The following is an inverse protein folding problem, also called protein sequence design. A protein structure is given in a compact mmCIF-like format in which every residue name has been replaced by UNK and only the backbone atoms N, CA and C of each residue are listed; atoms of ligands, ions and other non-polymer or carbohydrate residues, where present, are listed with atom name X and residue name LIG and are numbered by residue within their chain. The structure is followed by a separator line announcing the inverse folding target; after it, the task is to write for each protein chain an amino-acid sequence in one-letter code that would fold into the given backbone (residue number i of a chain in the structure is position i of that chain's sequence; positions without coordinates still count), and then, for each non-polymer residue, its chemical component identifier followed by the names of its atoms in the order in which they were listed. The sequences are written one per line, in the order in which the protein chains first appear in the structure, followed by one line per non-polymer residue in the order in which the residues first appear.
data_IF_446815977175
#
_entry.id   IF_446815977175
#
_cell.length_a   1.000
_cell.length_b   1.000
_cell.length_c   1.000
_cell.angle_alpha   90.00
_cell.angle_beta   90.00
_cell.angle_gamma   90.00
#
_symmetry.space_group_name_H-M   'P 1'
#
loop_
_entity.id
_entity.type
_entity.pdbx_description
1 polymer ?
#
# COMPACT_ATOMS: atom_id res chain seq x y z
N UNK A 1 -40.39 40.78 10.15
CA UNK A 1 -39.17 40.72 9.35
C UNK A 1 -37.80 39.74 9.33
N UNK A 2 -38.37 38.52 8.90
CA UNK A 2 -37.04 37.14 9.01
C UNK A 2 -38.05 35.62 8.07
N UNK A 3 -36.75 36.07 7.07
CA UNK A 3 -37.10 34.69 5.98
C UNK A 3 -35.99 33.72 6.34
N UNK A 4 -36.44 32.76 6.69
CA UNK A 4 -35.59 31.56 6.94
C UNK A 4 -35.41 30.98 5.34
N UNK A 5 -34.00 30.86 5.02
CA UNK A 5 -33.22 30.02 4.15
C UNK A 5 -33.44 28.85 4.38
N UNK A 6 -34.72 27.60 4.51
CA UNK A 6 -33.93 26.37 4.17
C UNK A 6 -33.72 25.49 3.45
N UNK A 7 -32.13 25.11 4.00
CA UNK A 7 -31.46 24.54 2.21
C UNK A 7 -31.60 23.14 2.57
N UNK A 8 -32.33 23.21 0.97
CA UNK A 8 -32.58 21.36 0.73
C UNK A 8 -31.37 21.36 -0.17
N UNK A 9 -30.92 19.69 0.63
CA UNK A 9 -30.00 19.29 0.15
C UNK A 9 -30.66 17.69 -0.97
N UNK A 10 -30.79 17.95 -2.09
CA UNK A 10 -31.33 16.86 -2.91
C UNK A 10 -30.88 15.50 -2.53
N UNK A 11 -31.14 14.68 -2.74
CA UNK A 11 -31.04 13.03 -2.73
C UNK A 11 -29.75 12.91 -3.88
N UNK A 12 -28.64 12.29 -3.38
CA UNK A 12 -27.63 11.62 -4.28
C UNK A 12 -27.70 10.14 -4.00
N UNK A 13 -27.22 9.61 -5.26
CA UNK A 13 -28.06 7.86 -5.77
C UNK A 13 -27.22 7.43 -6.76
N UNK A 14 -26.79 6.43 -6.32
CA UNK A 14 -25.37 5.42 -7.06
C UNK A 14 -26.71 4.67 -7.71
N UNK A 15 -26.87 4.13 -9.16
CA UNK A 15 -27.56 3.05 -9.87
C UNK A 15 -26.53 2.25 -10.26
N UNK A 16 -26.19 0.94 -10.01
CA UNK A 16 -26.08 -0.15 -11.25
C UNK A 16 -26.98 -0.30 -12.26
N UNK A 17 -26.60 0.04 -13.44
CA UNK A 17 -27.41 -0.15 -14.85
C UNK A 17 -26.73 -1.32 -15.54
N UNK A 18 -27.05 -2.00 -15.38
CA UNK A 18 -26.98 -3.33 -16.27
C UNK A 18 -27.44 -2.40 -17.89
N UNK A 19 -26.07 -2.53 -19.10
CA UNK A 19 -26.35 -1.56 -20.22
C UNK A 19 -26.62 -2.97 -20.85
N UNK A 20 -27.43 -2.61 -22.01
CA UNK A 20 -27.50 -3.54 -23.23
C UNK A 20 -26.32 -4.04 -24.00
N UNK A 21 -25.28 -3.66 -23.62
CA UNK A 21 -24.00 -4.11 -24.05
C UNK A 21 -23.09 -4.87 -23.17
N UNK A 22 -23.65 -5.28 -22.17
CA UNK A 22 -22.68 -6.06 -21.19
C UNK A 22 -22.02 -5.75 -20.75
N UNK A 23 -21.37 -4.31 -21.11
CA UNK A 23 -20.76 -3.51 -20.14
C UNK A 23 -21.38 -3.34 -18.97
N UNK A 24 -20.38 -3.21 -17.56
CA UNK A 24 -21.08 -2.91 -16.46
C UNK A 24 -20.88 -1.36 -16.55
N UNK A 25 -21.82 -0.81 -16.20
CA UNK A 25 -21.68 0.95 -16.25
C UNK A 25 -22.00 1.14 -14.68
N UNK A 26 -21.07 2.05 -14.33
CA UNK A 26 -21.83 3.20 -13.02
C UNK A 26 -22.14 4.47 -13.40
N UNK A 27 -23.48 5.06 -13.48
CA UNK A 27 -23.81 6.17 -13.47
C UNK A 27 -24.32 7.21 -12.63
N UNK A 28 -23.63 8.41 -12.53
CA UNK A 28 -23.33 8.75 -11.79
C UNK A 28 -24.97 10.25 -11.74
N UNK A 29 -25.81 10.44 -10.90
CA UNK A 29 -26.60 12.09 -10.73
C UNK A 29 -26.83 12.57 -9.75
N UNK A 30 -26.11 13.75 -10.29
CA UNK A 30 -25.99 14.70 -9.21
C UNK A 30 -26.97 15.66 -9.67
N UNK A 31 -28.04 16.22 -9.05
CA UNK A 31 -28.87 17.48 -9.47
C UNK A 31 -28.74 18.45 -8.63
N UNK A 32 -28.05 19.38 -9.35
CA UNK A 32 -27.53 20.87 -9.34
C UNK A 32 -28.70 21.69 -9.04
N UNK A 33 -28.86 22.98 -8.44
CA UNK A 33 -29.81 23.91 -8.56
C UNK A 33 -29.79 24.04 -10.15
N UNK A 34 -29.22 24.28 -11.12
CA UNK A 34 -29.18 24.71 -12.39
C UNK A 34 -29.11 23.76 -13.47
N UNK A 35 -28.45 22.65 -12.98
CA UNK A 35 -27.73 21.18 -13.50
C UNK A 35 -28.13 20.06 -13.24
N UNK A 36 -28.39 19.36 -14.12
CA UNK A 36 -28.42 17.96 -14.07
C UNK A 36 -26.76 17.48 -14.56
N UNK A 37 -26.01 16.85 -13.45
CA UNK A 37 -24.75 16.59 -14.08
C UNK A 37 -24.67 14.70 -13.87
N UNK A 38 -24.66 14.01 -15.15
CA UNK A 38 -24.40 13.04 -15.75
C UNK A 38 -23.44 12.25 -15.92
N UNK A 39 -22.38 11.91 -14.94
CA UNK A 39 -20.92 11.19 -15.16
C UNK A 39 -21.11 9.70 -15.88
N UNK A 40 -21.03 9.39 -17.04
CA UNK A 40 -21.29 8.24 -17.41
C UNK A 40 -19.45 7.83 -18.31
N UNK A 41 -19.44 6.78 -16.96
CA UNK A 41 -17.85 6.15 -16.91
C UNK A 41 -18.09 4.70 -17.52
N UNK A 42 -17.42 5.19 -19.05
CA UNK A 42 -17.59 3.17 -19.58
C UNK A 42 -16.33 2.86 -19.64
N UNK A 43 -16.08 1.77 -18.66
CA UNK A 43 -14.80 1.14 -18.62
C UNK A 43 -14.66 0.10 -19.73
N UNK A 44 -13.77 0.16 -20.39
CA UNK A 44 -13.46 -0.89 -21.39
C UNK A 44 -13.65 -1.87 -21.09
N UNK A 45 -14.40 -3.14 -21.30
CA UNK A 45 -14.14 -4.58 -20.98
C UNK A 45 -12.60 -5.02 -21.23
N UNK A 46 -12.74 -5.94 -19.87
CA UNK A 46 -11.04 -6.23 -19.24
C UNK A 46 -11.09 -7.22 -21.07
N UNK A 47 -9.85 -7.70 -21.84
CA UNK A 47 -10.09 -8.46 -22.73
C UNK A 47 -10.08 -9.86 -22.17
N UNK A 48 -11.45 -10.33 -22.50
CA UNK A 48 -11.68 -11.67 -22.37
C UNK A 48 -10.51 -12.20 -22.82
N UNK A 49 -10.29 -13.67 -22.11
CA UNK A 49 -9.40 -15.17 -22.08
C UNK A 49 -9.19 -15.27 -23.79
N UNK A 50 -9.78 -14.67 -24.72
CA UNK A 50 -9.52 -15.21 -25.84
C UNK A 50 -8.29 -15.57 -26.77
N UNK A 51 -7.56 -16.09 -27.39
CA UNK A 51 -6.25 -16.08 -27.46
C UNK A 51 -5.95 -15.29 -28.50
N UNK A 52 -4.99 -14.20 -28.45
CA UNK A 52 -4.66 -13.13 -29.37
C UNK A 52 -4.59 -13.37 -30.55
N UNK A 53 -5.64 -13.24 -31.60
CA UNK A 53 -5.41 -13.64 -32.66
C UNK A 53 -4.03 -12.76 -33.37
N UNK A 54 -3.85 -13.21 -34.02
CA UNK A 54 -2.06 -12.57 -35.18
C UNK A 54 -2.25 -11.83 -36.25
N UNK A 55 -2.27 -10.08 -35.87
CA UNK A 55 -2.72 -9.45 -36.79
C UNK A 55 -3.22 -8.14 -36.26
N UNK A 56 -3.62 -8.10 -34.98
CA UNK A 56 -4.11 -6.58 -34.46
C UNK A 56 -3.13 -6.19 -33.55
N UNK A 57 -2.86 -5.10 -33.93
CA UNK A 57 -2.04 -4.03 -33.02
C UNK A 57 -2.87 -3.81 -32.04
N UNK A 58 -2.25 -3.35 -30.85
CA UNK A 58 -2.89 -3.08 -30.03
C UNK A 58 -3.31 -1.98 -29.62
N UNK A 59 -5.21 -1.72 -29.50
CA UNK A 59 -5.86 -0.47 -29.68
C UNK A 59 -5.56 -0.07 -28.31
N UNK A 60 -4.92 0.77 -27.94
CA UNK A 60 -4.78 1.71 -27.34
C UNK A 60 -6.45 2.21 -26.45
N UNK A 61 -6.51 1.17 -25.02
CA UNK A 61 -8.12 1.71 -24.50
C UNK A 61 -7.88 2.83 -24.54
N UNK A 62 -8.90 4.00 -25.62
CA UNK A 62 -9.41 5.31 -25.00
C UNK A 62 -10.11 5.52 -24.32
N UNK A 63 -9.94 5.98 -22.78
CA UNK A 63 -11.25 6.32 -21.75
C UNK A 63 -11.55 7.45 -22.41
N UNK A 64 -13.20 7.46 -22.41
CA UNK A 64 -13.68 8.91 -22.79
C UNK A 64 -14.80 8.90 -21.28
N UNK A 65 -14.22 10.17 -20.38
CA UNK A 65 -15.91 11.09 -19.56
C UNK A 65 -16.50 11.27 -20.24
N UNK A 66 -17.60 11.14 -20.70
CA UNK A 66 -18.70 12.33 -20.75
C UNK A 66 -19.25 12.52 -19.94
N UNK A 67 -19.43 14.03 -19.38
CA UNK A 67 -19.90 14.91 -18.54
C UNK A 67 -21.20 15.62 -19.12
N UNK A 68 -22.18 14.96 -19.34
CA UNK A 68 -23.32 15.72 -19.79
C UNK A 68 -24.13 16.76 -19.34
N UNK A 69 -23.49 18.03 -19.26
CA UNK A 69 -24.38 19.37 -18.63
C UNK A 69 -25.57 19.82 -19.61
N UNK A 70 -26.93 19.00 -18.91
CA UNK A 70 -28.19 19.30 -19.43
C UNK A 70 -28.61 20.91 -19.48
N UNK A 71 -27.86 22.16 -19.92
CA UNK A 71 -28.37 23.32 -19.24
C UNK A 71 -29.70 23.86 -20.44
N UNK A 72 -30.43 24.37 -19.31
CA UNK A 72 -32.09 24.60 -20.21
C UNK A 72 -31.58 25.71 -20.55
N UNK A 73 -31.10 26.43 -21.73
CA UNK A 73 -31.17 27.79 -22.16
C UNK A 73 -29.86 27.88 -23.34
N UNK A 74 -30.31 28.65 -24.25
CA UNK A 74 -29.52 28.66 -25.51
C UNK A 74 -28.02 28.58 -25.44
N UNK A 75 -27.01 27.90 -26.41
CA UNK A 75 -25.54 27.43 -26.51
C UNK A 75 -24.88 28.91 -26.57
N UNK A 76 -24.80 29.82 -25.63
CA UNK A 76 -23.61 30.98 -25.50
C UNK A 76 -22.13 29.66 -25.80
N UNK A 77 -21.96 30.10 -26.75
CA UNK A 77 -20.15 29.29 -26.73
C UNK A 77 -19.36 29.82 -25.79
N UNK A 78 -19.64 28.98 -24.55
CA UNK A 78 -18.36 28.76 -23.67
C UNK A 78 -18.01 27.54 -23.37
N UNK A 79 -16.87 27.52 -23.77
CA UNK A 79 -16.01 26.34 -22.94
C UNK A 79 -15.90 25.69 -21.46
N UNK A 80 -17.23 25.08 -21.35
CA UNK A 80 -16.54 24.78 -19.81
C UNK A 80 -15.31 24.29 -18.73
N UNK A 81 -14.52 25.32 -18.44
CA UNK A 81 -13.76 24.55 -17.73
C UNK A 81 -13.43 23.95 -16.61
N UNK A 82 -12.57 22.92 -16.27
CA UNK A 82 -11.90 21.91 -15.20
C UNK A 82 -12.38 23.01 -14.10
N UNK A 83 -11.65 23.86 -13.84
CA UNK A 83 -11.65 24.52 -12.54
C UNK A 83 -12.85 25.47 -12.81
N UNK A 84 -13.86 25.71 -13.26
CA UNK A 84 -15.71 26.29 -12.55
C UNK A 84 -16.18 24.88 -12.37
N UNK A 85 -16.39 23.37 -12.34
CA UNK A 85 -16.55 22.58 -11.71
C UNK A 85 -16.49 22.80 -9.95
N UNK A 86 -17.90 22.52 -9.66
CA UNK A 86 -17.39 22.42 -7.93
C UNK A 86 -15.90 21.76 -7.61
N UNK A 87 -15.47 22.14 -6.61
CA UNK A 87 -14.52 21.46 -5.90
C UNK A 87 -14.97 19.40 -5.53
N UNK A 88 -16.31 19.16 -5.17
CA UNK A 88 -16.59 18.18 -5.07
C UNK A 88 -17.25 17.59 -6.11
N UNK A 89 -17.36 17.80 -7.16
CA UNK A 89 -17.06 17.12 -8.32
C UNK A 89 -16.03 17.01 -8.98
N UNK A 90 -15.21 17.99 -9.03
CA UNK A 90 -13.50 17.59 -9.28
C UNK A 90 -12.71 16.37 -8.61
N UNK A 91 -13.48 16.08 -6.99
CA UNK A 91 -12.86 15.01 -6.21
C UNK A 91 -13.17 14.22 -6.54
N UNK A 92 -14.96 13.99 -7.14
CA UNK A 92 -15.22 12.52 -8.06
C UNK A 92 -14.67 12.31 -9.23
N UNK A 93 -14.24 13.22 -9.80
CA UNK A 93 -13.43 12.86 -11.21
C UNK A 93 -11.92 12.39 -10.70
N UNK A 94 -11.17 12.97 -9.56
CA UNK A 94 -10.20 12.66 -9.38
C UNK A 94 -10.22 11.39 -8.62
N UNK A 95 -10.83 10.32 -7.63
CA UNK A 95 -11.26 9.09 -7.16
C UNK A 95 -11.53 8.05 -8.58
N UNK A 96 -12.42 8.50 -9.74
CA UNK A 96 -12.39 7.86 -10.56
C UNK A 96 -11.32 7.54 -11.47
N UNK A 97 -10.32 8.85 -11.35
CA UNK A 97 -9.31 8.54 -12.21
C UNK A 97 -8.14 8.38 -11.69
N UNK A 98 -7.49 8.45 -10.32
CA UNK A 98 -6.36 8.22 -9.53
C UNK A 98 -6.49 6.81 -8.11
N UNK A 99 -7.46 6.40 -8.37
CA UNK A 99 -7.93 5.18 -7.31
C UNK A 99 -7.69 4.19 -7.99
N UNK A 100 -7.07 3.25 -8.18
CA UNK A 100 -6.94 2.14 -8.32
C UNK A 100 -6.56 0.71 -7.57
N UNK A 101 -6.94 1.03 -6.18
CA UNK A 101 -6.83 0.01 -5.54
C UNK A 101 -5.31 -0.58 -4.59
N UNK A 102 -4.35 -0.90 -5.48
CA UNK A 102 -2.87 -0.90 -5.73
C UNK A 102 -2.40 -0.72 -6.36
N UNK A 103 -1.47 0.22 -5.69
CA UNK A 103 0.00 1.14 -6.74
C UNK A 103 0.89 0.20 -6.30
N UNK A 104 1.84 0.01 -7.36
CA UNK A 104 3.04 -0.90 -7.25
C UNK A 104 4.20 -0.09 -7.26
N UNK A 105 5.13 -0.04 -6.56
CA UNK A 105 5.93 0.70 -6.43
C UNK A 105 6.87 0.43 -7.76
N UNK A 106 7.61 1.28 -8.38
CA UNK A 106 8.57 0.86 -9.03
C UNK A 106 9.63 1.75 -8.89
N UNK A 107 10.97 1.33 -9.06
CA UNK A 107 12.30 2.14 -8.91
C UNK A 107 12.64 2.91 -9.84
N UNK A 108 13.48 3.67 -9.73
CA UNK A 108 13.76 5.31 -10.38
C UNK A 108 14.53 5.08 -12.17
N UNK A 109 14.29 3.40 -12.25
CA UNK A 109 14.43 2.93 -13.65
C UNK A 109 13.09 2.19 -14.13
N UNK A 110 12.61 2.62 -13.42
CA UNK A 110 11.13 1.69 -13.72
C UNK A 110 10.83 0.08 -13.93
N UNK A 111 12.17 -0.35 -13.44
CA UNK A 111 12.21 -1.57 -13.48
C UNK A 111 10.83 -2.22 -11.87
N UNK A 112 10.93 -2.85 -12.09
CA UNK A 112 10.08 -4.06 -11.19
C UNK A 112 11.18 -5.00 -10.56
N UNK A 113 11.11 -5.32 -9.28
CA UNK A 113 11.63 -6.41 -8.78
C UNK A 113 11.56 -7.89 -9.26
N UNK A 114 12.87 -8.49 -10.03
CA UNK A 114 12.45 -9.60 -10.31
C UNK A 114 11.99 -10.41 -9.36
N UNK A 115 11.34 -11.42 -9.32
CA UNK A 115 10.67 -12.39 -8.38
C UNK A 115 9.56 -12.35 -7.72
N UNK A 116 9.17 -10.92 -7.33
CA UNK A 116 8.11 -10.51 -6.49
C UNK A 116 6.19 -11.20 -6.77
N UNK A 117 6.11 -12.41 -6.08
CA UNK A 117 4.70 -12.94 -6.22
C UNK A 117 3.74 -11.84 -6.41
N UNK A 118 3.77 -10.94 -5.22
CA UNK A 118 2.26 -9.65 -6.03
C UNK A 118 2.86 -9.08 -7.02
N UNK A 119 3.35 -9.15 -7.36
CA UNK A 119 3.92 -8.09 -9.01
C UNK A 119 3.23 -9.34 -9.96
N UNK A 120 3.09 -10.38 -10.21
CA UNK A 120 2.70 -11.42 -11.17
C UNK A 120 1.58 -11.02 -11.88
N UNK A 121 0.29 -10.31 -11.13
CA UNK A 121 -0.73 -9.61 -11.79
C UNK A 121 -0.96 -8.26 -11.96
N UNK A 122 0.48 -7.49 -11.52
CA UNK A 122 0.25 -6.12 -11.56
C UNK A 122 0.09 -5.53 -13.24
N UNK A 123 -0.18 -5.86 -13.73
CA UNK A 123 -0.53 -5.58 -15.38
C UNK A 123 -2.11 -5.38 -15.16
N UNK A 124 -2.49 -6.65 -14.77
CA UNK A 124 -4.03 -6.90 -14.91
C UNK A 124 -4.45 -5.37 -14.26
N UNK A 125 -3.66 -4.83 -12.81
CA UNK A 125 -4.35 -3.86 -11.93
C UNK A 125 -4.31 -2.19 -13.37
N UNK A 126 -5.41 -1.44 -13.35
CA UNK A 126 -5.56 -0.29 -13.82
C UNK A 126 -4.17 0.91 -13.32
N UNK A 127 -3.54 1.30 -14.17
CA UNK A 127 -2.43 2.58 -13.31
C UNK A 127 -3.28 3.69 -13.24
N UNK A 128 -3.18 4.48 -12.00
CA UNK A 128 -3.62 5.94 -12.18
C UNK A 128 -3.25 6.60 -12.78
N UNK A 129 -3.68 7.51 -13.77
CA UNK A 129 -3.66 8.79 -14.28
C UNK A 129 -2.66 9.79 -13.56
N UNK A 130 -1.53 9.58 -13.46
CA UNK A 130 -0.74 10.81 -12.55
C UNK A 130 -0.40 11.95 -13.41
N UNK A 131 -0.89 11.82 -14.57
CA UNK A 131 -0.29 13.09 -15.03
C UNK A 131 -1.33 14.30 -14.91
N UNK A 132 -2.55 13.87 -14.51
CA UNK A 132 -3.18 15.18 -13.56
C UNK A 132 -2.54 15.36 -12.42
N UNK A 133 -1.99 15.17 -11.98
CA UNK A 133 -1.25 15.83 -10.82
C UNK A 133 0.09 16.79 -11.16
N UNK A 134 0.22 16.79 -12.26
CA UNK A 134 1.26 17.61 -12.50
C UNK A 134 0.76 18.93 -13.59
N UNK A 135 -0.95 19.12 -14.03
CA UNK A 135 -1.48 19.75 -14.50
C UNK A 135 -1.37 21.06 -13.90
N UNK A 136 -2.11 21.83 -12.58
CA UNK A 136 -1.84 22.72 -12.17
C UNK A 136 -1.74 22.71 -10.20
N UNK A 137 -1.08 23.67 -9.79
CA UNK A 137 -0.83 23.74 -8.15
C UNK A 137 -2.33 23.05 -7.63
N UNK A 138 -3.56 24.19 -8.03
CA UNK A 138 -4.69 23.84 -7.55
C UNK A 138 -5.08 22.19 -7.96
N UNK A 139 -5.15 21.89 -9.26
CA UNK A 139 -5.21 20.15 -8.94
C UNK A 139 -4.70 19.14 -8.66
N UNK A 140 -3.08 19.71 -7.96
CA UNK A 140 -2.22 18.87 -6.94
C UNK A 140 -2.19 18.68 -5.44
N UNK A 141 -2.52 20.10 -5.08
CA UNK A 141 -3.17 20.71 -3.56
C UNK A 141 -4.46 19.73 -3.72
N UNK A 142 -5.44 19.64 -4.79
CA UNK A 142 -6.77 18.72 -4.01
C UNK A 142 -6.62 17.47 -4.31
N UNK A 143 -5.88 16.88 -5.81
CA UNK A 143 -5.76 15.31 -6.20
C UNK A 143 -4.93 14.49 -5.41
N UNK A 144 -3.73 14.93 -4.87
CA UNK A 144 -2.60 14.07 -4.00
C UNK A 144 -3.49 13.75 -2.82
N UNK A 145 -3.71 14.25 -2.12
CA UNK A 145 -4.65 13.96 -0.80
C UNK A 145 -5.33 12.93 -1.21
N UNK A 146 -5.87 12.95 -2.29
CA UNK A 146 -7.02 11.64 -2.60
C UNK A 146 -6.53 9.88 -2.86
N UNK A 147 -5.34 10.48 -4.10
CA UNK A 147 -4.77 9.69 -4.44
C UNK A 147 -3.85 9.08 -3.10
N UNK A 148 -3.41 9.51 -2.53
CA UNK A 148 -2.23 8.40 -1.08
C UNK A 148 -3.62 8.11 0.06
N UNK A 149 -4.40 8.78 0.15
CA UNK A 149 -5.54 8.56 0.99
C UNK A 149 -6.49 7.05 0.69
N UNK A 150 -6.64 6.68 -0.64
CA UNK A 150 -6.83 6.00 -1.09
C UNK A 150 -6.61 4.62 -1.64
N UNK A 151 -5.09 4.93 -1.97
CA UNK A 151 -4.69 3.73 -3.00
C UNK A 151 -3.51 3.13 -1.56
N UNK A 152 -3.62 2.03 -1.69
CA UNK A 152 -2.53 0.93 -1.23
C UNK A 152 -1.37 0.51 -1.85
N UNK A 153 -0.31 1.02 -1.37
CA UNK A 153 1.17 1.29 -1.59
C UNK A 153 1.95 -0.23 -1.32
N UNK A 154 2.40 -0.85 -2.51
CA UNK A 154 2.64 -2.22 -2.48
C UNK A 154 4.20 -1.59 -2.20
N UNK A 155 5.00 -1.83 -1.73
CA UNK A 155 6.69 -1.47 -1.39
C UNK A 155 7.41 -3.20 -1.53
N UNK A 156 8.17 -3.37 -2.38
CA UNK A 156 8.91 -4.25 -2.90
C UNK A 156 9.59 -5.21 -1.56
N UNK A 157 10.27 -6.13 -2.32
CA UNK A 157 11.58 -7.01 -0.71
C UNK A 157 12.58 -5.87 -0.94
N UNK A 158 12.80 -5.58 0.15
CA UNK A 158 14.26 -4.28 1.02
C UNK A 158 13.46 -2.70 0.62
N UNK A 159 12.26 -2.99 0.11
CA UNK A 159 12.02 -1.16 0.36
C UNK A 159 12.46 -0.32 1.26
N UNK A 160 12.96 -0.87 2.55
CA UNK A 160 13.40 -0.19 3.70
C UNK A 160 14.54 0.44 3.04
N UNK A 161 15.66 0.01 2.66
CA UNK A 161 17.14 0.47 1.95
C UNK A 161 16.86 1.46 0.95
N UNK A 162 15.41 1.21 0.33
CA UNK A 162 15.48 2.55 -0.96
C UNK A 162 14.74 3.61 -0.37
N UNK A 163 14.27 3.94 1.41
CA UNK A 163 14.39 5.07 1.73
C UNK A 163 13.22 5.79 1.15
N UNK A 164 12.11 4.80 1.21
CA UNK A 164 10.94 5.62 0.29
C UNK A 164 10.32 7.03 0.99
N UNK A 165 10.02 7.30 2.14
CA UNK A 165 9.31 8.12 3.32
C UNK A 165 10.54 9.05 4.03
N UNK A 166 12.36 8.91 3.11
CA UNK A 166 13.01 9.66 3.83
C UNK A 166 13.30 11.32 3.24
N UNK A 167 12.60 11.84 4.29
CA UNK A 167 12.41 13.26 3.19
C UNK A 167 14.06 14.71 3.55
N UNK A 168 14.76 13.30 4.31
CA UNK A 168 16.29 14.27 4.72
C UNK A 168 17.53 13.72 3.95
N UNK A 169 16.98 12.39 2.60
CA UNK A 169 18.22 11.98 1.75
C UNK A 169 18.35 12.65 0.61
N UNK A 170 19.19 14.10 1.31
CA UNK A 170 19.64 14.89 0.01
C UNK A 170 21.23 13.93 -0.91
N UNK A 171 21.62 12.91 -0.18
CA UNK A 171 22.60 12.42 -0.54
C UNK A 171 22.50 10.91 -1.10
N UNK A 172 20.72 10.17 -0.88
CA UNK A 172 20.68 9.15 -1.58
C UNK A 172 20.46 9.16 -3.29
N UNK A 173 20.95 8.26 -4.09
CA UNK A 173 20.65 8.48 -4.93
C UNK A 173 18.99 7.66 -5.60
N UNK A 174 17.87 7.90 -4.23
CA UNK A 174 16.78 7.93 -4.36
C UNK A 174 16.17 8.58 -3.96
N UNK A 175 15.07 9.20 -4.71
CA UNK A 175 14.27 10.34 -4.76
C UNK A 175 13.23 9.68 -3.59
N UNK A 176 12.96 10.82 -2.44
CA UNK A 176 11.71 10.32 -1.80
C UNK A 176 10.83 10.09 -3.28
N UNK A 177 9.56 9.02 -2.54
CA UNK A 177 8.60 8.60 -3.64
C UNK A 177 7.59 9.59 -3.32
N UNK A 178 7.21 10.20 -2.37
CA UNK A 178 6.45 11.12 -1.93
C UNK A 178 6.92 12.71 -1.83
N UNK A 179 6.24 13.62 -2.29
CA UNK A 179 6.34 14.89 -1.41
C UNK A 179 6.12 14.90 -0.17
N UNK A 180 7.06 15.58 0.93
CA UNK A 180 7.14 16.08 2.30
C UNK A 180 5.50 16.22 2.47
N UNK A 181 4.27 17.07 1.81
CA UNK A 181 3.25 16.90 2.03
C UNK A 181 2.62 15.90 1.30
N UNK A 182 2.62 15.09 0.85
CA UNK A 182 2.10 14.33 0.22
C UNK A 182 2.17 13.05 1.40
N UNK A 183 3.52 12.86 2.20
CA UNK A 183 3.52 11.59 2.72
C UNK A 183 2.71 11.70 3.74
N UNK A 184 1.85 13.00 4.58
CA UNK A 184 0.77 13.08 5.68
C UNK A 184 -0.52 12.52 5.26
N UNK A 185 -0.39 12.27 3.84
CA UNK A 185 -1.68 11.54 3.48
C UNK A 185 -1.77 10.22 2.80
N UNK A 186 -0.18 9.59 2.59
CA UNK A 186 -0.37 8.05 2.23
C UNK A 186 -0.52 7.16 3.96
N UNK A 187 -1.72 6.64 3.79
CA UNK A 187 -2.93 5.58 4.61
C UNK A 187 -2.71 3.87 4.25
N UNK A 188 -2.86 4.05 3.41
CA UNK A 188 -2.76 2.11 3.05
C UNK A 188 -1.10 1.64 2.69
N UNK A 189 -0.39 0.59 3.20
CA UNK A 189 0.83 0.09 2.77
C UNK A 189 0.64 -1.64 2.79
N UNK A 190 1.20 -1.85 2.21
CA UNK A 190 1.38 -3.37 1.71
C UNK A 190 3.22 -3.82 1.68
N UNK A 191 3.28 -4.73 2.08
CA UNK A 191 4.40 -4.79 1.83
C UNK A 191 5.04 -6.52 2.56
N UNK A 192 6.24 -7.12 1.84
CA UNK A 192 6.69 -8.54 2.07
C UNK A 192 7.53 -8.58 2.79
N UNK A 193 7.64 -9.78 3.81
CA UNK A 193 8.85 -10.30 4.37
C UNK A 193 9.25 -11.06 3.73
N UNK A 194 10.66 -10.87 2.78
CA UNK A 194 10.60 -11.86 2.42
C UNK A 194 12.07 -12.83 3.22
N UNK A 195 12.69 -14.15 2.97
CA UNK A 195 14.09 -14.98 3.53
C UNK A 195 15.15 -13.70 2.45
N UNK A 196 14.49 -12.95 0.98
CA UNK A 196 15.60 -12.56 0.25
C UNK A 196 16.37 -10.73 1.12
N UNK A 197 15.54 -10.57 1.92
CA UNK A 197 15.84 -9.00 3.05
C UNK A 197 16.37 -9.39 3.60
N UNK A 198 17.37 -10.62 3.38
CA UNK A 198 18.61 -10.60 4.26
C UNK A 198 19.95 -10.69 3.46
N UNK A 199 20.04 -10.37 2.47
CA UNK A 199 20.74 -9.93 1.19
C UNK A 199 21.73 -9.20 0.93
N UNK A 200 21.31 -7.50 1.87
CA UNK A 200 22.19 -6.60 2.31
C UNK A 200 23.41 -6.71 3.36
N UNK A 201 23.07 -7.83 4.74
CA UNK A 201 23.80 -8.28 5.61
C UNK A 201 24.57 -9.29 4.94
N UNK A 202 25.69 -9.37 3.69
CA UNK A 202 26.41 -10.44 3.05
C UNK A 202 25.69 -11.74 2.64
N UNK A 203 25.92 -11.91 1.47
CA UNK A 203 25.32 -13.23 1.17
C UNK A 203 25.51 -13.97 1.55
N UNK A 204 25.37 -14.82 2.82
CA UNK A 204 25.40 -15.94 3.04
C UNK A 204 26.01 -17.15 1.82
N UNK A 205 25.68 -16.89 1.22
CA UNK A 205 26.05 -17.54 -0.29
C UNK A 205 27.11 -17.13 -0.98
N UNK A 206 28.12 -16.04 -0.77
CA UNK A 206 29.14 -15.35 -1.05
C UNK A 206 30.49 -16.12 0.02
N UNK A 207 31.27 -16.73 -0.65
CA UNK A 207 32.39 -17.39 0.15
C UNK A 207 33.13 -16.14 1.01
N UNK A 208 33.22 -14.98 0.14
CA UNK A 208 33.85 -13.75 1.11
C UNK A 208 33.82 -13.78 2.79
N UNK A 209 32.07 -13.84 2.50
CA UNK A 209 31.25 -13.27 3.94
C UNK A 209 31.61 -14.71 4.87
N UNK A 210 32.21 -15.84 4.63
CA UNK A 210 31.82 -17.09 5.51
C UNK A 210 33.48 -16.64 5.72
N UNK A 211 34.48 -15.85 5.34
CA UNK A 211 35.94 -15.85 5.80
C UNK A 211 35.62 -14.60 6.89
N UNK A 212 35.06 -13.51 6.35
CA UNK A 212 34.32 -12.38 7.74
C UNK A 212 33.93 -13.34 8.72
N UNK A 213 33.12 -14.30 9.11
CA UNK A 213 32.08 -15.29 9.99
C UNK A 213 33.48 -15.57 10.76
N UNK A 214 34.49 -16.53 9.83
CA UNK A 214 35.46 -17.13 10.93
C UNK A 214 36.63 -15.93 11.81
N UNK A 215 36.40 -14.68 11.18
CA UNK A 215 37.00 -13.77 12.26
C UNK A 215 35.65 -13.74 13.62
N UNK A 216 34.96 -13.66 13.05
CA UNK A 216 34.00 -13.41 14.19
C UNK A 216 33.58 -14.04 15.45
N UNK A 217 33.47 -15.47 14.78
CA UNK A 217 33.13 -17.05 15.18
C UNK A 217 34.69 -17.28 16.18
N UNK A 218 36.06 -16.74 15.72
CA UNK A 218 37.12 -17.28 16.15
C UNK A 218 37.34 -18.85 15.69
N UNK A 219 36.66 -19.40 15.29
CA UNK A 219 36.72 -20.99 14.79
C UNK A 219 36.67 -21.21 13.08
N UNK A 220 37.37 -22.08 12.34
CA UNK A 220 36.72 -21.94 11.14
C UNK A 220 36.17 -22.82 11.03
N UNK A 221 35.85 -22.29 9.90
CA UNK A 221 34.40 -23.19 9.50
C UNK A 221 34.90 -25.00 8.73
N UNK A 222 35.82 -24.94 8.40
CA UNK A 222 36.75 -26.14 8.21
C UNK A 222 36.33 -27.51 10.01
N UNK A 223 36.06 -26.69 10.85
CA UNK A 223 36.27 -27.02 11.87
C UNK A 223 35.16 -27.42 12.78
N UNK A 224 34.25 -26.63 12.38
CA UNK A 224 32.69 -26.99 12.43
C UNK A 224 32.17 -28.00 11.76
N UNK A 225 30.96 -28.58 12.64
CA UNK A 225 30.22 -29.52 12.14
C UNK A 225 28.97 -29.08 11.47
N UNK A 226 28.25 -29.84 10.77
CA UNK A 226 27.57 -29.31 9.92
C UNK A 226 26.16 -28.85 10.16
N UNK A 227 26.56 -29.15 11.97
CA UNK A 227 24.80 -29.05 12.72
C UNK A 227 24.88 -27.33 13.35
N UNK A 228 26.59 -27.35 13.74
CA UNK A 228 27.14 -25.70 14.33
C UNK A 228 27.05 -25.03 13.49
N UNK A 229 27.28 -25.32 12.09
CA UNK A 229 26.92 -24.25 10.72
C UNK A 229 25.52 -23.65 10.36
N UNK A 230 24.67 -25.44 10.91
CA UNK A 230 23.38 -24.89 10.11
C UNK A 230 22.93 -23.91 11.32
N UNK A 231 22.96 -24.07 12.46
CA UNK A 231 22.64 -23.07 13.90
C UNK A 231 22.85 -21.89 13.72
N UNK A 232 24.46 -21.72 13.43
CA UNK A 232 24.87 -20.71 13.17
C UNK A 232 23.91 -19.72 12.25
N UNK A 233 23.84 -20.25 10.68
CA UNK A 233 23.38 -20.17 9.59
C UNK A 233 21.90 -19.62 10.41
N UNK A 234 21.17 -20.19 11.05
CA UNK A 234 19.51 -19.88 11.18
C UNK A 234 19.70 -18.43 12.36
N UNK A 235 20.90 -18.24 13.39
CA UNK A 235 20.84 -17.38 14.38
C UNK A 235 21.41 -16.00 13.68
N UNK A 236 22.41 -15.80 13.03
CA UNK A 236 22.38 -14.87 11.91
C UNK A 236 21.45 -14.40 10.95
N UNK A 237 20.52 -15.81 10.67
CA UNK A 237 19.38 -15.51 9.53
C UNK A 237 18.50 -14.25 10.62
N UNK A 238 18.51 -14.54 11.91
CA UNK A 238 17.24 -14.07 12.76
C UNK A 238 17.54 -12.58 12.98
N UNK A 239 19.32 -12.45 13.20
CA UNK A 239 20.03 -10.87 13.96
C UNK A 239 19.45 -9.93 12.34
N UNK A 240 19.87 -10.82 11.39
CA UNK A 240 19.77 -9.77 9.86
C UNK A 240 18.30 -9.31 9.84
N UNK A 241 17.40 -10.25 10.19
CA UNK A 241 15.70 -10.22 9.76
C UNK A 241 15.55 -9.33 10.80
N UNK A 242 16.08 -9.79 12.12
CA UNK A 242 15.17 -8.82 13.10
C UNK A 242 15.86 -6.75 12.52
N UNK A 243 17.54 -6.88 12.15
CA UNK A 243 17.61 -5.69 11.62
C UNK A 243 16.36 -4.91 10.61
N UNK A 244 16.82 -5.98 9.74
CA UNK A 244 15.14 -5.09 8.64
C UNK A 244 14.33 -5.06 9.01
N UNK A 245 13.43 -5.55 10.09
CA UNK A 245 12.04 -5.21 10.49
C UNK A 245 12.15 -3.79 11.21
N UNK A 246 13.28 -3.66 11.94
CA UNK A 246 13.80 -2.44 12.80
C UNK A 246 13.71 -1.28 11.88
N UNK A 247 14.87 -1.30 11.22
CA UNK A 247 14.62 -0.77 9.62
C UNK A 247 13.30 -0.27 9.21
N UNK A 248 12.61 -1.86 8.63
CA UNK A 248 11.36 -0.85 8.30
C UNK A 248 10.19 -0.10 8.98
N UNK A 249 10.47 -0.54 10.11
CA UNK A 249 10.01 0.19 11.12
C UNK A 249 9.85 1.75 11.50
N UNK A 250 11.22 1.76 11.32
CA UNK A 250 11.38 3.18 11.35
C UNK A 250 10.86 4.00 10.08
N UNK A 251 11.30 3.19 9.05
CA UNK A 251 10.80 3.96 8.45
C UNK A 251 9.39 4.33 8.36
N UNK A 252 8.18 3.29 8.85
CA UNK A 252 7.00 3.45 8.24
C UNK A 252 6.54 4.35 9.77
N UNK A 253 7.75 4.71 10.85
CA UNK A 253 7.23 5.22 12.01
C UNK A 253 7.56 6.92 11.86
N UNK A 254 8.32 7.08 10.31
CA UNK A 254 8.46 8.12 9.74
C UNK A 254 7.25 8.92 9.11
N UNK A 255 6.05 7.92 8.62
CA UNK A 255 4.99 8.66 8.35
C UNK A 255 3.86 9.06 9.88
N UNK A 256 3.73 10.67 9.74
CA UNK A 256 2.86 11.24 10.18
C UNK A 256 1.71 11.71 9.48
N UNK A 257 0.71 11.56 9.85
CA UNK A 257 -0.01 10.51 11.20
C UNK A 257 0.38 8.85 11.41
N UNK A 258 0.89 8.43 10.42
CA UNK A 258 1.12 6.68 10.30
C UNK A 258 0.05 6.49 9.59
N UNK A 259 0.26 5.27 8.73
CA UNK A 259 -0.95 4.51 8.27
C UNK A 259 -1.87 3.91 9.06
N UNK A 260 -3.15 3.96 8.26
CA UNK A 260 -4.10 3.43 8.61
C UNK A 260 -4.64 1.84 8.88
N UNK A 261 -3.53 1.38 7.83
CA UNK A 261 -3.64 0.18 7.46
C UNK A 261 -2.19 -0.31 6.71
N UNK A 262 -1.95 -1.49 7.21
CA UNK A 262 -0.97 -2.27 6.67
C UNK A 262 -1.10 -3.42 6.82
N UNK A 263 -0.40 -4.35 5.57
CA UNK A 263 -0.62 -5.64 5.56
C UNK A 263 0.74 -6.10 5.19
N UNK A 264 0.97 -7.08 6.04
CA UNK A 264 2.49 -8.14 5.72
C UNK A 264 2.19 -9.36 5.14
N UNK A 265 2.84 -9.43 4.22
CA UNK A 265 2.48 -10.47 4.01
C UNK A 265 4.10 -11.57 4.19
N UNK A 266 3.83 -12.67 4.53
CA UNK A 266 5.00 -13.71 4.97
C UNK A 266 5.20 -14.69 4.35
N UNK A 267 4.31 -14.87 3.08
CA UNK A 267 3.97 -15.71 1.93
C UNK A 267 5.55 -16.68 2.06
N UNK A 268 6.49 -15.62 1.60
CA UNK A 268 7.74 -16.17 1.51
C UNK A 268 9.21 -16.11 2.62
N UNK A 269 8.58 -15.94 3.86
CA UNK A 269 9.34 -15.94 4.93
C UNK A 269 9.87 -17.15 5.30
N UNK A 270 10.49 -17.52 4.66
CA UNK A 270 10.94 -18.92 5.33
C UNK A 270 12.87 -19.17 5.73
N UNK A 271 13.06 -20.02 6.48
CA UNK A 271 14.03 -20.47 6.95
C UNK A 271 15.54 -20.38 6.07
N UNK A 272 16.31 -20.30 5.91
CA UNK A 272 17.84 -20.67 5.32
C UNK A 272 17.71 -21.92 4.37
N UNK A 273 16.99 -23.15 4.96
CA UNK A 273 16.48 -24.68 4.29
C UNK A 273 15.02 -24.84 3.71
N UNK A 274 14.04 -23.38 3.65
CA UNK A 274 13.06 -23.71 2.77
C UNK A 274 12.24 -24.34 4.15
N UNK A 275 12.71 -24.95 5.33
CA UNK A 275 12.07 -25.64 6.31
C UNK A 275 10.86 -25.10 7.22
N UNK A 276 11.09 -24.04 7.54
CA UNK A 276 10.07 -22.80 8.63
C UNK A 276 10.13 -21.59 8.26
N UNK A 277 8.73 -21.03 8.50
CA UNK A 277 8.70 -20.07 8.79
C UNK A 277 9.65 -19.09 9.65
N UNK A 278 10.12 -17.81 9.20
CA UNK A 278 11.38 -17.83 10.59
C UNK A 278 10.32 -16.75 11.38
N UNK A 279 9.22 -16.81 11.58
CA UNK A 279 8.49 -16.61 11.93
C UNK A 279 8.87 -17.25 14.21
N UNK A 280 9.76 -16.87 14.75
CA UNK A 280 9.46 -16.99 16.10
C UNK A 280 8.11 -16.26 16.38
N UNK A 281 6.98 -16.82 16.56
CA UNK A 281 5.77 -16.25 17.37
C UNK A 281 5.58 -15.10 17.51
N UNK A 282 6.72 -14.53 18.46
CA UNK A 282 6.95 -13.33 19.52
C UNK A 282 7.66 -11.85 18.36
N UNK A 283 8.65 -12.30 17.54
CA UNK A 283 8.99 -10.81 17.54
C UNK A 283 9.08 -9.99 16.60
N UNK A 284 8.38 -10.69 14.99
CA UNK A 284 8.51 -9.72 14.36
C UNK A 284 6.73 -9.13 14.33
N UNK A 285 5.66 -9.71 14.84
CA UNK A 285 4.35 -8.84 14.91
C UNK A 285 4.71 -7.75 16.42
N UNK A 286 5.25 -8.12 17.82
CA UNK A 286 5.32 -7.71 18.45
C UNK A 286 6.45 -5.95 18.32
N UNK A 287 7.30 -6.61 17.85
CA UNK A 287 8.48 -5.19 17.05
C UNK A 287 7.76 -4.28 16.01
N UNK A 288 6.83 -4.68 15.74
CA UNK A 288 5.97 -3.98 14.51
C UNK A 288 5.22 -2.66 14.87
N UNK A 289 4.46 -3.81 16.26
CA UNK A 289 3.67 -2.99 16.85
C UNK A 289 4.22 -1.99 17.98
N UNK A 290 5.50 -1.96 18.29
CA UNK A 290 6.29 -1.37 19.43
C UNK A 290 6.72 -0.20 18.40
N UNK A 291 7.31 0.08 17.56
CA UNK A 291 7.77 0.50 16.89
C UNK A 291 7.08 1.40 15.77
N UNK A 292 6.04 1.33 15.50
CA UNK A 292 5.29 1.91 14.50
C UNK A 292 4.75 2.90 15.20
N UNK A 293 4.53 3.39 16.32
CA UNK A 293 4.14 4.36 16.93
C UNK A 293 2.89 5.06 16.24
N UNK A 294 1.88 3.79 15.63
CA UNK A 294 0.75 4.56 14.50
C UNK A 294 -0.59 4.89 15.62
N UNK A 295 -0.89 5.82 16.28
CA UNK A 295 -1.77 6.17 16.67
C UNK A 295 -2.75 5.84 16.27
N UNK A 296 -2.42 6.20 14.69
CA UNK A 296 -3.76 6.23 13.94
C UNK A 296 -4.06 4.39 13.51
N UNK A 297 -3.23 3.76 13.41
CA UNK A 297 -3.45 2.09 12.80
C UNK A 297 -4.75 1.41 13.25
N UNK A 298 -5.87 1.34 12.02
CA UNK A 298 -6.76 0.42 12.41
C UNK A 298 -6.94 -0.24 11.99
N UNK A 299 -6.30 -1.12 11.15
CA UNK A 299 -6.66 -2.63 10.61
C UNK A 299 -5.06 -2.84 10.42
N UNK A 300 -4.62 -4.08 10.61
CA UNK A 300 -3.22 -4.98 10.28
C UNK A 300 -3.98 -5.94 9.59
N UNK A 301 -3.55 -6.52 8.48
CA UNK A 301 -3.40 -7.73 7.61
C UNK A 301 -2.67 -8.22 7.31
N UNK A 302 -2.30 -9.66 8.25
CA UNK A 302 -1.12 -10.75 8.16
C UNK A 302 -1.55 -11.79 6.99
N UNK A 303 -0.91 -11.83 5.90
CA UNK A 303 -0.59 -13.21 5.44
C UNK A 303 0.58 -14.15 4.74
N UNK A 304 0.47 -15.35 4.45
CA UNK A 304 1.14 -16.48 5.03
C UNK A 304 1.90 -16.84 5.84
N UNK A 305 0.82 -16.45 7.03
CA UNK A 305 0.91 -17.68 7.94
C UNK A 305 0.48 -18.68 8.15
N UNK A 306 1.22 -20.03 8.20
CA UNK A 306 0.69 -21.20 8.19
C UNK A 306 -0.35 -21.25 9.58
N UNK A 307 -1.29 -22.54 9.38
CA UNK A 307 -2.55 -22.17 10.21
C UNK A 307 -2.71 -22.78 11.37
N UNK A 308 -0.95 -23.65 11.89
CA UNK A 308 -1.00 -23.78 13.12
C UNK A 308 -0.75 -22.75 13.98
N UNK A 309 -0.56 -21.41 13.82
CA UNK A 309 -0.44 -20.05 14.35
C UNK A 309 -1.61 -19.53 14.08
N UNK A 310 -2.67 -20.31 13.92
CA UNK A 310 -4.37 -18.77 13.99
C UNK A 310 -4.66 -18.86 15.42
N UNK A 311 -4.16 -19.67 16.50
CA UNK A 311 -4.30 -19.34 17.92
C UNK A 311 -3.54 -18.21 18.76
N UNK A 312 -2.62 -17.56 17.71
CA UNK A 312 -2.27 -16.04 18.17
C UNK A 312 -3.26 -15.03 18.75
N UNK A 313 -3.83 -15.22 19.67
CA UNK A 313 -4.65 -14.29 20.08
C UNK A 313 -4.25 -13.11 20.35
N UNK A 314 -3.35 -12.56 19.21
CA UNK A 314 -3.32 -10.43 19.19
C UNK A 314 -4.06 -9.79 19.97
N UNK A 315 -4.53 -9.63 21.80
CA UNK A 315 -4.49 -8.68 22.28
C UNK A 315 -3.59 -7.60 22.17
N UNK A 316 -3.88 -6.92 20.77
CA UNK A 316 -3.41 -5.53 20.86
C UNK A 316 -3.30 -4.95 22.26
N UNK A 317 -4.52 -4.77 22.68
CA UNK A 317 -4.53 -4.25 24.09
C UNK A 317 -4.45 -4.72 25.42
N UNK A 318 -3.60 -6.38 25.19
CA UNK A 318 -2.96 -6.54 26.66
C UNK A 318 -1.30 -6.48 26.85
N UNK A 319 -0.82 -6.56 25.64
CA UNK A 319 0.62 -6.65 25.48
C UNK A 319 1.01 -4.76 26.08
N UNK A 320 0.26 -4.27 25.27
CA UNK A 320 0.08 -2.73 25.29
C UNK A 320 -0.29 -2.26 26.83
N UNK A 321 -0.68 -2.95 27.78
CA UNK A 321 -0.82 -3.11 29.49
C UNK A 321 0.00 -3.00 30.18
N UNK A 322 0.75 -4.29 29.79
CA UNK A 322 1.55 -5.46 30.95
C UNK A 322 2.83 -4.39 31.21
N UNK A 323 3.27 -3.91 29.62
CA UNK A 323 4.50 -3.09 29.60
C UNK A 323 4.32 -2.20 30.08
N UNK A 324 2.77 -1.45 30.06
CA UNK A 324 2.95 0.43 30.53
C UNK A 324 2.65 0.15 32.30
N UNK A 325 1.91 -0.30 32.97
CA UNK A 325 2.23 -0.65 34.49
C UNK A 325 3.54 -0.96 34.94
N UNK A 326 4.57 -1.07 34.05
CA UNK A 326 5.96 -1.64 34.27
C UNK A 326 6.34 0.23 34.72
N UNK A 327 6.20 1.02 33.78
CA UNK A 327 6.49 2.54 33.60
C UNK A 327 5.57 3.42 33.49
N UNK A 328 4.42 3.35 34.02
CA UNK A 328 3.53 4.29 34.46
C UNK A 328 3.58 4.68 35.38
N UNK A 329 4.72 5.78 36.29
CA UNK A 329 4.26 6.78 37.44
C UNK A 329 3.48 8.19 36.99
N UNK A 330 3.46 8.40 35.44
CA UNK A 330 3.34 9.85 35.59
C UNK A 330 2.03 10.35 35.10
N UNK A 331 0.74 9.16 35.37
CA UNK A 331 -0.53 9.58 35.16
C UNK A 331 -0.95 10.12 33.85
N UNK A 332 -0.62 9.66 32.82
CA UNK A 332 -1.23 10.02 31.58
C UNK A 332 -2.61 9.27 31.42
N UNK A 333 -3.48 9.33 31.54
CA UNK A 333 -4.66 8.61 30.91
C UNK A 333 -4.57 8.54 29.32
N UNK A 334 -4.15 6.97 28.79
CA UNK A 334 -4.21 6.77 27.56
C UNK A 334 -5.41 6.43 26.98
N UNK A 335 -5.92 6.10 25.99
CA UNK A 335 -6.96 6.38 24.65
C UNK A 335 -7.09 4.36 24.16
N UNK A 336 -7.83 3.67 25.03
CA UNK A 336 -8.05 2.44 24.88
C UNK A 336 -8.34 2.39 22.69
N UNK A 337 -7.40 1.88 21.90
CA UNK A 337 -7.31 1.91 20.69
C UNK A 337 -7.79 0.46 20.44
N UNK A 338 -8.43 -0.10 19.95
CA UNK A 338 -9.04 -1.14 19.36
C UNK A 338 -8.24 -1.85 18.00
N UNK A 339 -7.21 -2.30 17.83
CA UNK A 339 -6.63 -2.81 16.68
C UNK A 339 -7.21 -3.89 15.85
N UNK A 340 -7.74 -4.18 15.06
CA UNK A 340 -8.40 -5.17 14.36
C UNK A 340 -6.80 -6.10 13.28
N UNK A 341 -6.73 -6.97 14.40
CA UNK A 341 -6.11 -7.96 13.25
C UNK A 341 -6.78 -8.80 12.39
N UNK A 342 -6.65 -9.08 10.95
CA UNK A 342 -7.04 -10.03 10.54
C UNK A 342 -6.02 -10.94 9.69
N UNK A 343 -6.29 -12.58 9.89
CA UNK A 343 -5.48 -13.79 9.09
C UNK A 343 -6.46 -13.59 7.77
N UNK A 344 -5.51 -13.61 6.68
CA UNK A 344 -5.27 -14.15 5.03
C UNK A 344 -5.56 -15.50 5.31
N UNK A 345 -6.82 -16.34 5.07
CA UNK A 345 -6.42 -17.68 4.49
C UNK A 345 -5.95 -17.57 3.20
N UNK A 346 -5.11 -18.26 2.61
CA UNK A 346 -4.50 -18.34 1.17
C UNK A 346 -5.71 -19.76 0.58
N UNK A 347 -6.35 -19.70 -0.30
CA UNK A 347 -7.62 -19.90 -0.42
C UNK A 347 -6.57 -20.93 -1.41
N UNK A 348 -6.31 -22.26 -0.69
CA UNK A 348 -5.73 -23.68 -2.08
C UNK A 348 -6.31 -23.35 -3.44
N UNK A 349 -5.10 -22.32 -4.07
CA UNK A 349 -5.81 -23.00 -5.40
C UNK A 349 -5.20 -24.75 -5.80
N UNK A 350 -6.08 -25.26 -6.31
CA UNK A 350 -5.66 -26.67 -6.79
C UNK A 350 -4.31 -26.85 -7.69
#
# INVERSE_FOLDING_TARGET
MGASHSNLLGSQGTQLVESATGVPRKEWHARLPNFTLSLNVTIPASPGLAPPSPGNSPSHSTFSIAVDFVRRGKPANTDFRFLDLPPEIRVMIYEEVLVVGNVFFRNRYGQMPPDDHRYRDCNRIPKPELQLLRVSRQIHDEAEPVYLSKNNFLLPVGWERMKPFDIHSSTSSTAPLFSRAGLVHVRYISFIVDQNIRLGHGNVNNSADWRSCEGWMGTKYEDMSLAEIFDWMDDSAREAYHDALMAMADALGRLIPGPRYVEVDYTEAFDYLGRRTILHEDLATILLFRYLNCDNLEQINVLGLRSSLEKVHFNALGIGQQYYDQNDEDGKKMQKIRTLVRFGELEAGE
#
